data_IF_746504073256
#
_entry.id   IF_746504073256
#
_cell.length_a   1.000
_cell.length_b   1.000
_cell.length_c   1.000
_cell.angle_alpha   90.00
_cell.angle_beta   90.00
_cell.angle_gamma   90.00
#
_symmetry.space_group_name_H-M   'P 1'
#
loop_
_entity.id
_entity.type
_entity.pdbx_description
1 polymer ?
#
# COMPACT_ATOMS: atom_id res chain seq x y z
N UNK A 1 4.72 -12.53 -6.38
CA UNK A 1 5.14 -12.75 -5.19
C UNK A 1 6.41 -13.50 -4.46
N UNK A 2 7.31 -13.62 -5.18
CA UNK A 2 8.82 -14.32 -4.74
C UNK A 2 9.46 -12.94 -4.56
N UNK A 3 9.54 -12.15 -5.62
CA UNK A 3 10.93 -11.02 -5.43
C UNK A 3 10.53 -9.72 -4.60
N UNK A 4 8.76 -9.55 -4.57
CA UNK A 4 8.30 -9.11 -3.45
C UNK A 4 8.20 -9.05 -1.79
N UNK A 5 8.90 -10.79 -1.80
CA UNK A 5 8.86 -11.34 -0.21
C UNK A 5 10.34 -11.17 -0.16
N UNK A 6 11.02 -11.61 -1.03
CA UNK A 6 12.77 -11.56 -1.15
C UNK A 6 12.91 -9.82 -0.84
N UNK A 7 12.73 -8.75 -1.24
CA UNK A 7 13.13 -7.59 -0.97
C UNK A 7 12.41 -6.99 0.63
N UNK A 8 11.13 -7.47 0.83
CA UNK A 8 10.73 -7.31 2.43
C UNK A 8 11.69 -8.02 3.17
N UNK A 9 12.01 -9.25 3.10
CA UNK A 9 13.12 -9.87 3.98
C UNK A 9 13.83 -9.21 4.27
N UNK A 10 14.92 -8.77 2.54
CA UNK A 10 16.29 -8.14 3.08
C UNK A 10 16.35 -6.79 3.70
N UNK A 11 14.75 -5.95 3.34
CA UNK A 11 14.17 -4.51 3.77
C UNK A 11 14.11 -4.86 5.68
N UNK A 12 13.77 -6.17 6.02
CA UNK A 12 13.44 -6.43 7.51
C UNK A 12 14.66 -6.88 8.39
N UNK A 13 15.96 -7.37 7.57
CA UNK A 13 17.09 -7.75 7.82
C UNK A 13 18.02 -6.93 7.79
N UNK A 14 17.99 -5.88 7.13
CA UNK A 14 18.99 -4.27 6.57
C UNK A 14 19.58 -3.79 7.92
N UNK A 15 18.32 -3.41 8.47
CA UNK A 15 18.63 -2.48 9.88
C UNK A 15 19.12 -3.22 11.16
N UNK A 16 19.01 -4.01 11.06
CA UNK A 16 19.04 -5.04 12.23
C UNK A 16 20.88 -5.94 12.20
N UNK A 17 21.23 -6.04 11.26
CA UNK A 17 23.03 -6.48 10.56
C UNK A 17 23.76 -5.98 11.45
N UNK A 18 24.35 -5.59 12.19
CA UNK A 18 25.20 -4.82 12.71
C UNK A 18 26.89 -5.27 11.72
N UNK A 19 27.34 -3.77 10.91
CA UNK A 19 28.18 -4.32 10.29
C UNK A 19 29.82 -4.58 11.11
N UNK A 20 29.97 -4.79 12.14
CA UNK A 20 31.01 -5.66 13.02
C UNK A 20 30.20 -5.90 14.45
N UNK A 21 30.97 -7.19 15.52
CA UNK A 21 30.59 -7.62 16.47
C UNK A 21 29.64 -6.57 17.19
N UNK A 22 28.50 -7.16 16.87
CA UNK A 22 27.73 -6.34 18.56
C UNK A 22 27.73 -7.30 19.10
N UNK A 23 27.49 -7.19 20.87
CA UNK A 23 27.05 -8.11 22.19
C UNK A 23 25.74 -8.46 21.64
N UNK A 24 25.39 -10.00 21.12
CA UNK A 24 24.00 -10.70 21.50
C UNK A 24 23.01 -10.21 22.07
N UNK A 25 23.53 -9.71 23.59
CA UNK A 25 22.84 -9.33 24.24
C UNK A 25 21.46 -7.93 24.06
N UNK A 26 22.32 -6.80 23.49
CA UNK A 26 22.04 -5.73 23.05
C UNK A 26 21.19 -5.72 21.34
N UNK A 27 21.63 -6.48 20.77
CA UNK A 27 20.87 -7.21 19.50
C UNK A 27 19.02 -7.52 19.90
N UNK A 28 19.48 -8.55 21.03
CA UNK A 28 18.13 -9.32 21.41
C UNK A 28 17.46 -7.94 21.56
N UNK A 29 17.90 -7.25 22.71
CA UNK A 29 17.05 -6.34 23.66
C UNK A 29 16.38 -5.34 22.58
N UNK A 30 17.08 -5.08 21.01
CA UNK A 30 16.75 -4.07 20.35
C UNK A 30 15.14 -4.57 19.34
N UNK A 31 15.73 -5.90 18.85
CA UNK A 31 15.03 -6.68 18.23
C UNK A 31 13.65 -7.61 18.71
N UNK A 32 13.46 -7.83 20.07
CA UNK A 32 12.39 -8.30 20.67
C UNK A 32 10.61 -7.09 20.32
N UNK A 33 11.18 -6.00 20.49
CA UNK A 33 9.62 -5.15 20.35
C UNK A 33 9.25 -5.17 18.57
N UNK A 34 10.13 -5.20 17.82
CA UNK A 34 9.90 -5.63 16.17
C UNK A 34 9.41 -6.95 15.89
N UNK A 35 10.07 -8.03 16.58
CA UNK A 35 9.75 -9.33 16.33
C UNK A 35 8.40 -9.57 16.97
N UNK A 36 7.65 -8.33 18.31
CA UNK A 36 6.46 -8.61 18.45
C UNK A 36 5.67 -8.25 17.72
N UNK A 37 5.59 -7.04 17.18
CA UNK A 37 4.88 -6.32 15.80
C UNK A 37 4.64 -7.46 15.07
N UNK A 38 5.62 -8.18 14.63
CA UNK A 38 5.68 -8.72 13.02
C UNK A 38 4.76 -9.87 13.97
N UNK A 39 4.98 -10.76 15.23
CA UNK A 39 3.97 -11.98 14.91
C UNK A 39 2.73 -11.65 15.39
N UNK A 40 2.90 -9.94 15.95
CA UNK A 40 1.15 -9.21 16.06
C UNK A 40 0.57 -9.39 14.45
N UNK A 41 1.07 -8.27 13.73
CA UNK A 41 0.42 -8.89 12.48
C UNK A 41 0.69 -9.79 11.79
N UNK A 42 1.25 -10.92 11.65
CA UNK A 42 0.49 -12.18 11.31
C UNK A 42 -0.33 -12.84 12.07
N UNK A 43 -0.67 -12.70 13.46
CA UNK A 43 -1.82 -13.23 14.49
C UNK A 43 -3.25 -12.26 13.78
N UNK A 44 -2.86 -10.82 13.55
CA UNK A 44 -4.01 -10.14 13.05
C UNK A 44 -4.15 -10.37 11.51
N UNK A 45 -3.54 -10.86 10.81
CA UNK A 45 -3.78 -10.87 9.36
C UNK A 45 -4.33 -12.39 9.50
N UNK A 46 -4.02 -12.87 10.24
CA UNK A 46 -4.50 -14.70 9.79
C UNK A 46 -6.34 -14.55 10.58
N UNK A 47 -6.40 -13.83 11.80
CA UNK A 47 -7.41 -13.09 12.29
C UNK A 47 -8.72 -12.54 11.49
N UNK A 48 -7.99 -11.57 10.64
CA UNK A 48 -9.06 -10.92 9.91
C UNK A 48 -9.48 -11.55 8.13
N UNK A 49 -8.78 -13.02 8.38
CA UNK A 49 -8.68 -13.87 7.50
C UNK A 49 -8.30 -13.96 6.01
N UNK A 50 -6.88 -13.27 6.46
CA UNK A 50 -5.25 -13.72 5.06
C UNK A 50 -5.43 -15.35 5.36
N UNK A 51 -5.61 -15.86 4.14
CA UNK A 51 -4.90 -16.91 3.47
C UNK A 51 -3.84 -17.31 2.91
N UNK A 52 -3.33 -18.53 3.18
CA UNK A 52 -1.91 -18.60 2.53
C UNK A 52 -0.74 -18.18 3.33
N UNK A 53 0.16 -18.78 2.79
CA UNK A 53 1.77 -18.24 3.30
C UNK A 53 2.02 -17.07 3.32
N UNK A 54 2.00 -17.06 1.99
CA UNK A 54 3.19 -15.52 0.89
C UNK A 54 2.68 -14.44 1.98
N UNK A 55 1.03 -14.13 1.72
CA UNK A 55 0.14 -13.01 2.38
C UNK A 55 0.99 -12.76 4.06
N UNK A 56 0.80 -13.98 4.59
CA UNK A 56 0.95 -13.96 6.31
C UNK A 56 2.39 -13.60 6.37
N UNK A 57 3.30 -13.89 5.46
CA UNK A 57 4.82 -13.87 6.05
C UNK A 57 4.72 -12.57 5.30
N UNK A 58 4.48 -11.64 4.22
CA UNK A 58 4.24 -10.74 4.34
C UNK A 58 4.08 -9.42 5.38
N UNK A 59 2.76 -10.07 5.66
CA UNK A 59 2.67 -8.87 6.98
C UNK A 59 3.44 -8.90 8.29
N UNK A 60 3.92 -10.11 8.31
CA UNK A 60 5.01 -10.10 9.72
C UNK A 60 6.55 -9.90 9.28
N UNK A 61 6.77 -9.94 8.05
CA UNK A 61 7.82 -9.22 7.87
C UNK A 61 7.82 -7.95 7.84
N UNK A 62 6.77 -7.21 6.92
CA UNK A 62 6.21 -5.62 7.07
C UNK A 62 6.40 -5.46 8.35
N UNK A 63 5.67 -5.84 9.36
CA UNK A 63 5.34 -5.22 10.61
C UNK A 63 6.51 -5.35 11.51
N UNK A 64 7.50 -6.71 11.28
CA UNK A 64 8.74 -6.27 11.87
C UNK A 64 10.03 -5.11 10.98
N UNK A 65 9.77 -5.04 10.11
CA UNK A 65 10.11 -3.80 9.50
C UNK A 65 9.99 -2.27 9.83
N UNK A 66 8.24 -2.41 9.91
CA UNK A 66 7.89 -1.45 9.89
C UNK A 66 8.19 -0.94 11.80
N UNK A 67 8.21 -2.10 13.02
CA UNK A 67 8.62 -2.16 14.05
C UNK A 67 10.10 -1.29 14.15
N UNK A 68 11.22 -2.21 13.37
CA UNK A 68 12.45 -1.74 13.65
C UNK A 68 12.76 -0.30 12.98
N UNK A 69 11.75 0.06 11.62
CA UNK A 69 12.24 1.11 11.35
C UNK A 69 11.23 2.70 12.30
N UNK A 70 10.14 2.26 12.69
CA UNK A 70 9.57 3.52 13.57
C UNK A 70 9.82 3.63 14.77
N UNK A 71 10.61 2.83 15.50
CA UNK A 71 11.47 2.54 16.47
C UNK A 71 12.39 3.71 16.22
N UNK A 72 13.13 3.24 15.42
CA UNK A 72 14.29 4.70 15.02
C UNK A 72 13.81 5.66 14.91
N UNK A 73 13.27 5.89 13.94
CA UNK A 73 12.21 7.65 13.94
C UNK A 73 11.60 8.34 14.91
N UNK A 74 10.60 7.39 15.53
CA UNK A 74 10.30 7.78 16.81
C UNK A 74 11.63 8.39 18.50
N UNK A 75 12.60 7.51 18.12
CA UNK A 75 13.47 7.76 18.89
C UNK A 75 14.68 9.46 18.91
N UNK A 76 14.66 9.15 17.07
CA UNK A 76 15.38 10.27 16.81
C UNK A 76 14.36 11.75 17.25
N UNK A 77 13.18 11.45 16.77
CA UNK A 77 11.49 12.66 17.23
C UNK A 77 11.98 12.83 18.26
N UNK A 78 11.89 12.24 19.38
CA UNK A 78 11.72 12.85 20.64
C UNK A 78 13.02 13.28 21.17
N UNK A 79 14.16 12.89 20.99
CA UNK A 79 15.67 13.50 21.08
C UNK A 79 15.66 14.92 20.29
N UNK A 80 15.24 14.96 19.12
CA UNK A 80 15.88 16.23 18.44
C UNK A 80 14.76 17.06 18.06
N UNK A 81 13.71 16.81 18.11
CA UNK A 81 12.28 16.98 17.67
C UNK A 81 11.81 17.12 15.79
N UNK A 82 11.51 17.97 15.04
CA UNK A 82 11.37 17.84 14.05
C UNK A 82 12.68 17.51 13.33
N UNK A 83 13.41 18.09 13.53
CA UNK A 83 14.95 17.57 12.86
C UNK A 83 15.16 16.36 13.23
N UNK A 84 15.08 15.43 14.01
CA UNK A 84 14.93 14.22 13.92
C UNK A 84 14.14 13.18 12.54
N UNK A 85 13.64 13.91 11.68
CA UNK A 85 13.34 13.14 10.76
C UNK A 85 13.99 13.50 9.32
N UNK A 86 14.70 14.75 9.75
CA UNK A 86 15.37 15.39 8.74
C UNK A 86 16.90 14.44 8.60
N UNK A 87 17.63 14.64 7.12
CA UNK A 87 19.16 13.61 7.28
C UNK A 87 18.87 12.48 6.48
N UNK A 88 20.07 12.14 5.69
CA UNK A 88 20.10 11.02 5.12
C UNK A 88 19.55 9.83 5.61
N UNK A 89 20.18 9.22 7.20
CA UNK A 89 19.69 8.41 7.75
C UNK A 89 18.18 8.16 8.21
N UNK A 90 17.47 9.27 8.86
CA UNK A 90 16.14 9.15 9.32
C UNK A 90 15.54 9.03 8.21
N UNK A 91 15.81 10.42 6.89
CA UNK A 91 14.72 10.16 6.18
C UNK A 91 14.53 8.97 5.07
N UNK A 92 16.06 8.17 5.16
CA UNK A 92 15.91 7.03 4.68
C UNK A 92 15.06 5.94 5.62
N UNK A 93 15.00 6.23 6.36
CA UNK A 93 14.33 5.20 7.34
C UNK A 93 12.62 5.28 7.27
N UNK A 94 12.16 6.82 6.61
CA UNK A 94 10.93 7.51 6.20
C UNK A 94 10.45 6.54 4.74
N UNK A 95 11.56 6.57 4.43
CA UNK A 95 11.57 5.37 2.58
C UNK A 95 11.41 4.17 3.00
N UNK A 96 11.84 3.58 4.28
CA UNK A 96 11.77 2.46 3.90
C UNK A 96 9.93 2.07 4.92
N UNK A 97 9.85 3.01 5.29
CA UNK A 97 8.55 2.72 6.24
C UNK A 97 7.68 2.89 4.83
N UNK A 98 7.78 3.70 3.63
CA UNK A 98 7.02 4.19 2.90
C UNK A 98 6.90 2.31 1.64
N UNK A 99 8.18 2.01 1.62
CA UNK A 99 8.11 0.47 1.16
C UNK A 99 7.28 -0.55 1.61
N UNK A 100 7.58 -0.56 3.08
CA UNK A 100 6.69 -1.24 3.79
C UNK A 100 5.16 -1.44 4.00
N UNK A 101 5.03 -0.09 3.69
CA UNK A 101 3.12 0.27 3.12
C UNK A 101 3.27 -0.49 2.03
N UNK A 102 4.25 -0.10 0.78
CA UNK A 102 3.30 -0.50 -0.50
C UNK A 102 3.15 -1.89 -0.54
N UNK A 103 4.26 -2.47 0.18
CA UNK A 103 4.19 -4.21 0.38
C UNK A 103 3.03 -4.80 1.26
N UNK A 104 3.01 -4.22 2.45
CA UNK A 104 1.59 -5.10 3.20
C UNK A 104 0.44 -4.29 2.42
N UNK A 105 0.37 -3.48 1.96
CA UNK A 105 -1.07 -2.94 0.66
C UNK A 105 -0.93 -4.06 -0.08
N UNK A 106 -0.15 -4.06 -1.29
CA UNK A 106 -0.21 -5.22 -1.90
C UNK A 106 -0.09 -6.58 -1.61
N UNK A 107 -0.08 -7.00 -0.65
CA UNK A 107 -0.30 -8.18 0.29
C UNK A 107 -1.68 -8.00 0.94
N UNK A 108 -2.26 -7.32 0.69
CA UNK A 108 -3.47 -6.90 1.82
C UNK A 108 -4.40 -6.65 0.19
N UNK A 109 -4.01 -6.33 -0.51
CA UNK A 109 -4.98 -5.65 -2.01
C UNK A 109 -5.51 -7.33 -2.87
N UNK A 110 -4.08 -8.31 -2.24
CA UNK A 110 -4.37 -9.52 -3.40
C UNK A 110 -4.50 -10.48 -2.91
N UNK A 111 -4.75 -10.40 -1.09
CA UNK A 111 -5.21 -11.39 -0.44
C UNK A 111 -6.80 -11.65 -0.15
N UNK A 112 -7.46 -10.46 0.14
CA UNK A 112 -8.74 -9.89 0.70
C UNK A 112 -9.49 -9.27 -0.54
N UNK A 113 -9.18 -9.68 -1.73
CA UNK A 113 -9.60 -9.52 -2.95
C UNK A 113 -10.94 -10.17 -3.05
N UNK A 114 -12.38 -9.60 -3.49
CA UNK A 114 -13.61 -10.34 -3.41
C UNK A 114 -14.59 -9.94 -5.02
N UNK A 115 -14.70 -11.06 -5.27
CA UNK A 115 -14.93 -11.18 -6.91
C UNK A 115 -16.51 -12.21 -6.82
N UNK A 116 -17.54 -11.28 -7.33
CA UNK A 116 -18.49 -12.14 -8.15
C UNK A 116 -19.11 -11.47 -9.16
N UNK A 117 -20.13 -12.29 -9.91
CA UNK A 117 -20.85 -12.37 -11.03
C UNK A 117 -21.92 -11.63 -11.57
N UNK A 118 -22.88 -10.90 -11.66
CA UNK A 118 -24.25 -10.43 -11.25
C UNK A 118 -24.97 -10.08 -12.24
N UNK A 119 -25.85 -10.56 -12.37
CA UNK A 119 -26.69 -10.53 -13.80
C UNK A 119 -28.07 -9.77 -13.10
N UNK A 120 -28.32 -8.62 -13.88
CA UNK A 120 -28.76 -7.59 -13.59
C UNK A 120 -30.04 -6.86 -14.27
N UNK A 121 -30.87 -7.14 -14.20
CA UNK A 121 -31.94 -6.61 -15.10
C UNK A 121 -32.08 -4.54 -14.66
N UNK A 122 -32.88 -3.42 -15.69
CA UNK A 122 -32.76 -2.33 -14.96
C UNK A 122 -33.26 -1.76 -14.36
N UNK A 123 -32.93 -1.74 -13.19
CA UNK A 123 -33.89 -1.39 -11.71
C UNK A 123 -33.40 -2.25 -10.97
N UNK A 124 -32.89 -3.04 -11.24
CA UNK A 124 -32.33 -3.97 -10.27
C UNK A 124 -31.09 -3.73 -9.72
N UNK A 125 -30.79 -4.41 -8.11
CA UNK A 125 -29.55 -3.71 -7.47
C UNK A 125 -29.36 -5.05 -6.64
N UNK A 126 -27.77 -5.08 -6.29
CA UNK A 126 -27.04 -6.20 -6.09
C UNK A 126 -26.19 -5.61 -4.85
N UNK A 127 -26.18 -6.51 -3.77
CA UNK A 127 -25.61 -6.27 -2.82
C UNK A 127 -24.09 -7.20 -2.39
N UNK A 128 -23.11 -6.64 -2.83
CA UNK A 128 -21.66 -7.55 -2.66
C UNK A 128 -20.78 -6.72 -1.92
N UNK A 129 -19.66 -7.46 -0.79
CA UNK A 129 -18.91 -6.88 -0.06
C UNK A 129 -18.91 -5.52 0.71
N UNK A 130 -19.95 -5.00 0.82
CA UNK A 130 -20.74 -4.26 1.66
C UNK A 130 -20.98 -2.90 0.96
N UNK A 131 -21.10 -3.34 -0.33
CA UNK A 131 -21.89 -2.28 -1.30
C UNK A 131 -22.96 -2.61 -1.83
N UNK A 132 -23.68 -1.43 -2.24
CA UNK A 132 -25.40 -1.88 -2.97
C UNK A 132 -24.18 -1.65 -4.51
N UNK A 133 -24.88 -2.18 -5.64
CA UNK A 133 -25.03 -1.62 -6.79
C UNK A 133 -26.21 -1.55 -7.53
N UNK A 134 -26.25 -0.54 -8.57
CA UNK A 134 -27.87 -0.45 -8.98
C UNK A 134 -27.76 -0.11 -10.78
N UNK A 135 -28.24 -1.31 -11.57
CA UNK A 135 -28.20 -0.85 -12.60
C UNK A 135 -29.29 0.00 -13.39
N UNK A 136 -28.51 1.69 -13.53
CA UNK A 136 -29.33 2.12 -14.02
C UNK A 136 -30.04 2.07 -15.47
N UNK A 137 -28.91 1.46 -16.10
CA UNK A 137 -29.34 1.80 -17.95
C UNK A 137 -28.17 1.39 -18.59
N UNK A 138 -28.02 1.88 -19.81
CA UNK A 138 -27.55 1.38 -20.52
C UNK A 138 -26.93 3.10 -21.61
N UNK A 139 -25.76 3.15 -22.23
CA UNK A 139 -25.58 4.60 -23.10
C UNK A 139 -24.79 3.81 -23.92
N UNK A 140 -24.90 3.87 -25.40
CA UNK A 140 -24.07 3.45 -26.54
C UNK A 140 -23.76 4.83 -26.92
N UNK A 141 -22.61 4.97 -27.41
CA UNK A 141 -21.81 5.93 -28.00
C UNK A 141 -21.08 5.61 -29.68
N UNK A 142 -21.62 6.06 -30.45
CA UNK A 142 -21.10 5.60 -32.00
C UNK A 142 -19.77 6.67 -31.72
N UNK A 143 -18.33 6.42 -32.00
CA UNK A 143 -17.52 7.12 -32.35
C UNK A 143 -16.74 6.88 -33.18
N UNK A 144 -15.74 7.20 -34.18
CA UNK A 144 -15.53 7.52 -35.76
C UNK A 144 -14.75 6.08 -36.05
N UNK A 145 -13.75 5.41 -34.66
CA UNK A 145 -13.10 4.05 -34.83
C UNK A 145 -14.05 3.25 -33.92
N UNK A 146 -14.88 2.83 -33.17
CA UNK A 146 -15.50 2.09 -32.50
C UNK A 146 -17.09 2.50 -31.71
N UNK A 147 -17.58 1.35 -31.65
CA UNK A 147 -18.86 1.71 -30.63
C UNK A 147 -18.43 1.17 -29.16
N UNK A 148 -18.74 2.10 -28.84
CA UNK A 148 -18.63 2.51 -27.03
C UNK A 148 -19.91 1.91 -26.04
N UNK A 149 -20.03 0.80 -25.83
CA UNK A 149 -21.27 0.21 -25.32
C UNK A 149 -21.10 0.40 -23.21
N UNK A 150 -21.88 1.26 -22.95
CA UNK A 150 -21.68 1.84 -21.71
C UNK A 150 -23.39 1.10 -20.85
N UNK A 151 -22.49 0.36 -19.72
CA UNK A 151 -23.17 0.06 -18.65
C UNK A 151 -23.07 1.25 -17.46
N UNK A 152 -24.13 1.68 -17.13
CA UNK A 152 -24.78 2.92 -16.21
C UNK A 152 -24.95 2.02 -14.86
N UNK A 153 -23.85 2.14 -13.50
CA UNK A 153 -24.26 1.48 -12.16
C UNK A 153 -23.95 2.58 -11.39
N UNK A 154 -24.50 2.68 -10.38
CA UNK A 154 -24.59 3.74 -9.44
C UNK A 154 -23.48 2.58 -7.95
N UNK A 155 -22.88 3.13 -7.12
CA UNK A 155 -22.45 2.09 -6.19
C UNK A 155 -22.63 3.25 -4.79
N UNK A 156 -23.40 2.52 -3.92
CA UNK A 156 -23.67 3.23 -2.95
C UNK A 156 -24.23 4.74 -2.71
N UNK A 157 -24.91 4.89 -4.29
CA UNK A 157 -25.45 6.10 -4.27
C UNK A 157 -24.45 7.48 -5.01
N UNK A 158 -23.43 6.60 -5.52
CA UNK A 158 -22.60 7.14 -5.94
C UNK A 158 -22.97 7.29 -7.59
N UNK A 159 -22.38 7.87 -8.23
CA UNK A 159 -22.42 7.54 -10.47
C UNK A 159 -23.14 8.11 -10.42
N UNK A 160 -23.57 7.90 -12.26
CA UNK A 160 -23.30 6.87 -12.45
C UNK A 160 -22.16 6.85 -13.04
N UNK A 161 -21.13 5.00 -12.40
CA UNK A 161 -20.05 4.75 -13.00
C UNK A 161 -20.30 3.58 -14.15
N UNK A 162 -19.62 4.22 -15.32
CA UNK A 162 -20.10 3.54 -16.94
C UNK A 162 -18.69 2.18 -17.12
N UNK A 163 -18.66 0.96 -16.56
CA UNK A 163 -17.87 0.48 -17.16
C UNK A 163 -18.13 0.01 -18.79
N UNK A 164 -17.18 -0.11 -19.87
CA UNK A 164 -17.86 -0.29 -20.94
C UNK A 164 -17.16 -1.41 -22.03
N UNK A 165 -18.19 -1.93 -23.00
CA UNK A 165 -17.47 -2.86 -24.00
C UNK A 165 -17.29 -1.76 -25.39
N UNK A 166 -16.12 -1.65 -26.06
CA UNK A 166 -15.59 -1.13 -26.77
C UNK A 166 -15.36 -1.91 -28.30
N UNK A 167 -16.25 -2.05 -29.18
CA UNK A 167 -16.75 -2.41 -30.16
C UNK A 167 -15.75 -1.72 -31.32
N UNK A 168 -14.88 -2.20 -31.83
CA UNK A 168 -13.58 -1.47 -32.67
C UNK A 168 -14.39 -1.92 -34.32
N UNK A 169 -14.48 -1.11 -35.20
CA UNK A 169 -14.82 -1.43 -36.87
C UNK A 169 -13.94 -1.70 -37.64
N UNK A 170 -12.31 -2.09 -36.93
CA UNK A 170 -11.31 -2.76 -38.27
C UNK A 170 -11.21 -3.97 -37.71
N UNK A 171 -11.93 -4.44 -36.72
CA UNK A 171 -11.32 -5.76 -36.32
C UNK A 171 -12.05 -6.35 -35.15
N UNK A 172 -12.90 -7.55 -35.53
CA UNK A 172 -14.41 -7.66 -34.88
C UNK A 172 -13.95 -8.32 -33.05
N UNK A 173 -13.13 -7.61 -32.89
CA UNK A 173 -12.63 -7.41 -31.16
C UNK A 173 -13.19 -6.46 -30.21
N UNK A 174 -14.15 -6.87 -29.13
CA UNK A 174 -14.94 -6.34 -27.89
C UNK A 174 -13.95 -6.57 -26.71
N UNK A 175 -13.29 -5.14 -26.64
CA UNK A 175 -12.60 -4.82 -25.92
C UNK A 175 -13.04 -4.02 -24.13
N UNK A 176 -13.53 -5.02 -23.70
CA UNK A 176 -13.58 -4.72 -21.99
C UNK A 176 -12.92 -3.09 -21.42
N UNK A 177 -13.59 -2.46 -20.86
CA UNK A 177 -12.72 -1.12 -20.58
C UNK A 177 -13.46 -0.89 -18.79
N UNK A 178 -12.83 -1.21 -17.70
CA UNK A 178 -13.55 -1.38 -16.56
C UNK A 178 -13.68 0.09 -15.83
N UNK A 179 -14.59 0.32 -14.85
CA UNK A 179 -14.65 1.43 -14.55
C UNK A 179 -14.26 1.22 -12.81
N UNK A 180 -13.55 1.88 -12.00
CA UNK A 180 -13.43 1.77 -10.71
C UNK A 180 -13.40 2.71 -10.07
N UNK A 181 -13.91 2.78 -8.84
CA UNK A 181 -14.15 3.88 -7.65
C UNK A 181 -13.32 3.51 -6.96
N UNK A 182 -12.55 4.06 -6.16
CA UNK A 182 -11.70 4.03 -5.33
C UNK A 182 -11.65 4.78 -4.15
N UNK A 183 -12.17 4.02 -2.83
CA UNK A 183 -11.80 4.71 -1.56
C UNK A 183 -10.47 4.95 -0.74
N UNK A 184 -10.35 5.47 0.23
CA UNK A 184 -9.28 4.82 1.29
C UNK A 184 -9.29 3.39 1.81
N UNK A 185 -10.27 2.75 1.79
CA UNK A 185 -11.11 1.74 2.64
C UNK A 185 -10.83 0.30 1.11
N UNK A 186 -11.53 0.76 0.39
CA UNK A 186 -11.49 0.06 -0.67
C UNK A 186 -11.57 0.39 -1.87
N UNK A 187 -11.44 -0.58 -2.87
CA UNK A 187 -11.95 -0.05 -4.31
C UNK A 187 -12.75 -0.78 -5.20
N UNK A 188 -13.92 -0.69 -5.83
CA UNK A 188 -14.70 -1.78 -6.43
C UNK A 188 -14.48 -1.51 -7.82
N UNK A 189 -14.20 -2.13 -8.46
CA UNK A 189 -13.99 -2.41 -9.87
C UNK A 189 -15.10 -3.23 -10.53
N UNK A 190 -15.63 -2.25 -11.47
CA UNK A 190 -16.83 -2.69 -12.30
C UNK A 190 -16.47 -3.36 -13.96
N UNK A 191 -16.44 -4.08 -14.10
CA UNK A 191 -16.51 -5.10 -15.61
C UNK A 191 -17.76 -5.62 -16.40
N UNK A 192 -17.64 -5.40 -17.11
CA UNK A 192 -18.89 -5.77 -18.15
C UNK A 192 -18.63 -6.86 -18.68
N UNK A 193 -19.00 -8.44 -18.71
CA UNK A 193 -18.81 -10.06 -18.77
C UNK A 193 -19.44 -9.74 -20.27
N UNK A 194 -21.27 -8.84 -20.17
CA UNK A 194 -22.01 -9.79 -20.84
C UNK A 194 -23.12 -8.95 -21.16
N UNK A 195 -23.70 -8.03 -22.33
CA UNK A 195 -24.60 -7.21 -22.56
C UNK A 195 -25.74 -8.44 -23.23
N UNK A 196 -27.20 -8.86 -22.81
CA UNK A 196 -28.36 -8.78 -23.82
C UNK A 196 -29.05 -7.86 -23.88
N UNK A 197 -29.56 -7.62 -25.01
CA UNK A 197 -30.37 -6.19 -25.31
C UNK A 197 -31.61 -7.36 -25.76
N UNK A 198 -32.46 -6.21 -25.67
CA UNK A 198 -34.41 -7.33 -25.90
C UNK A 198 -34.85 -6.41 -24.80
N UNK A 199 -36.28 -7.02 -24.41
CA UNK A 199 -37.57 -6.73 -23.82
C UNK A 199 -37.36 -7.16 -22.41
N UNK A 200 -36.15 -8.22 -22.40
CA UNK A 200 -35.68 -8.79 -21.29
C UNK A 200 -34.07 -8.33 -20.81
N UNK A 201 -33.81 -7.30 -21.64
CA UNK A 201 -32.38 -6.76 -21.45
C UNK A 201 -31.84 -7.41 -19.98
N UNK A 202 -30.78 -7.77 -19.79
CA UNK A 202 -29.60 -7.79 -18.84
C UNK A 202 -28.36 -7.65 -19.30
N UNK A 203 -27.36 -7.16 -18.06
CA UNK A 203 -25.92 -7.18 -17.73
C UNK A 203 -25.63 -7.86 -16.81
N UNK A 204 -24.23 -8.77 -17.38
CA UNK A 204 -23.60 -9.08 -16.80
C UNK A 204 -22.65 -8.91 -16.17
N UNK A 205 -22.28 -8.38 -15.29
CA UNK A 205 -20.89 -7.62 -14.25
C UNK A 205 -20.02 -7.88 -13.40
N UNK A 206 -19.33 -7.94 -13.53
CA UNK A 206 -18.18 -8.98 -12.61
C UNK A 206 -18.05 -7.47 -11.77
N UNK A 207 -18.04 -7.67 -10.52
CA UNK A 207 -17.59 -6.58 -9.44
C UNK A 207 -16.51 -7.17 -8.70
N UNK A 208 -15.25 -6.71 -8.15
CA UNK A 208 -14.21 -6.69 -7.65
C UNK A 208 -13.72 -6.16 -6.82
N UNK A 209 -13.77 -6.73 -5.60
CA UNK A 209 -13.75 -5.17 -4.36
C UNK A 209 -12.19 -5.54 -3.58
N UNK A 210 -11.79 -4.41 -3.81
CA UNK A 210 -9.82 -4.91 -3.80
C UNK A 210 -9.63 -4.05 -2.43
N UNK A 211 -9.31 -3.98 -1.26
CA UNK A 211 -9.06 -3.23 -0.21
C UNK A 211 -7.55 -2.55 -0.36
N UNK A 212 -7.86 -1.22 0.49
CA UNK A 212 -6.11 -0.49 0.15
C UNK A 212 -5.25 -0.67 -1.35
N UNK A 213 -5.65 -0.34 -2.37
CA UNK A 213 -5.09 -0.05 -2.98
C UNK A 213 -4.71 1.70 -3.08
N UNK A 214 -5.52 2.40 -2.49
CA UNK A 214 -5.30 4.16 -1.95
C UNK A 214 -4.05 3.80 -1.31
N UNK A 215 -3.64 2.74 -0.64
CA UNK A 215 -1.70 2.88 0.06
C UNK A 215 -1.15 2.77 -0.28
N UNK A 216 -1.49 1.91 -1.62
CA UNK A 216 -0.08 1.89 -2.20
C UNK A 216 0.42 3.16 -3.02
N UNK A 217 -0.21 4.09 -3.20
CA UNK A 217 -0.42 5.88 -3.45
C UNK A 217 0.25 6.40 -2.33
N UNK A 218 -0.46 6.21 -1.63
CA UNK A 218 0.33 6.93 0.01
C UNK A 218 1.57 6.31 0.55
N UNK A 219 2.04 5.19 0.25
CA UNK A 219 3.24 4.95 0.55
C UNK A 219 4.40 5.30 -0.29
N UNK A 220 3.62 5.82 -1.64
CA UNK A 220 4.22 6.12 -2.69
C UNK A 220 5.11 7.62 -2.32
N UNK A 221 3.86 8.56 -2.12
CA UNK A 221 3.87 9.67 -1.11
C UNK A 221 4.77 10.05 -0.12
N UNK A 222 4.99 8.86 1.23
CA UNK A 222 5.50 8.69 2.14
C UNK A 222 7.09 8.60 1.33
N UNK A 223 7.04 7.89 0.52
CA UNK A 223 8.56 7.45 -0.06
C UNK A 223 9.38 8.92 -0.81
N UNK A 224 8.28 9.37 -1.71
CA UNK A 224 8.66 10.71 -1.99
C UNK A 224 9.01 11.94 -0.89
N UNK A 225 8.59 11.77 0.47
CA UNK A 225 8.71 13.30 1.49
C UNK A 225 9.96 12.19 2.02
N UNK A 226 10.00 11.36 2.16
CA UNK A 226 11.35 10.60 2.83
C UNK A 226 12.64 10.87 2.02
N UNK A 227 12.47 10.56 0.81
CA UNK A 227 13.92 11.20 -0.13
C UNK A 227 14.00 12.65 0.10
N UNK A 228 12.84 13.64 -0.14
CA UNK A 228 13.36 14.74 0.29
C UNK A 228 13.65 15.26 1.60
N UNK A 229 13.38 14.85 2.54
CA UNK A 229 13.99 14.73 3.92
C UNK A 229 15.16 14.20 4.29
N UNK A 230 15.93 13.50 3.49
CA UNK A 230 16.84 12.73 3.31
C UNK A 230 17.73 13.74 2.82
N UNK A 231 17.46 14.34 1.35
CA UNK A 231 18.09 15.51 0.73
C UNK A 231 19.04 16.63 2.17
N UNK A 232 17.82 17.07 2.89
CA UNK A 232 18.22 18.16 3.66
C UNK A 232 19.10 17.86 4.53
N UNK A 233 20.35 18.41 4.75
CA UNK A 233 21.20 17.89 5.80
C UNK A 233 20.86 18.17 7.31
N UNK A 234 20.99 16.89 7.73
CA UNK A 234 20.57 16.98 8.95
C UNK A 234 21.82 16.99 10.20
N UNK A 235 21.94 16.90 11.50
CA UNK A 235 23.51 16.90 12.06
C UNK A 235 24.07 15.42 11.73
N UNK A 236 25.47 15.58 11.54
CA UNK A 236 26.17 14.73 10.95
C UNK A 236 26.55 13.37 11.80
N UNK A 237 25.94 12.28 12.06
CA UNK A 237 26.11 11.08 12.62
C UNK A 237 27.73 10.47 12.11
N UNK A 238 28.23 9.83 13.31
CA UNK A 238 30.13 9.30 13.03
C UNK A 238 28.84 7.56 11.60
N UNK A 239 29.84 8.17 10.70
CA UNK A 239 29.45 7.15 9.26
C UNK A 239 29.32 5.67 10.37
N UNK A 240 29.99 5.73 11.13
CA UNK A 240 30.54 3.63 11.66
C UNK A 240 29.80 3.39 12.92
N UNK A 241 28.78 4.24 13.08
CA UNK A 241 27.16 4.07 13.75
C UNK A 241 26.47 3.42 13.42
N UNK A 242 26.31 2.22 13.75
CA UNK A 242 24.74 1.80 13.24
C UNK A 242 23.46 2.86 13.48
N UNK A 243 22.65 2.80 12.19
CA UNK A 243 21.74 3.55 12.17
C UNK A 243 20.76 4.06 13.60
N UNK A 244 20.78 2.37 14.52
CA UNK A 244 19.77 2.97 15.61
C UNK A 244 20.85 3.45 17.32
N UNK A 245 21.95 4.18 16.71
CA UNK A 245 23.32 4.13 17.54
C UNK A 245 22.70 5.83 18.25
N UNK A 246 22.85 6.24 19.58
CA UNK A 246 22.70 7.92 19.65
C UNK A 246 23.49 8.60 18.86
N UNK A 247 22.79 9.69 18.51
CA UNK A 247 23.82 11.01 18.00
C UNK A 247 24.51 11.70 19.25
N UNK A 248 25.38 11.13 19.51
CA UNK A 248 26.65 12.03 20.35
C UNK A 248 26.18 13.82 20.52
N UNK A 249 26.15 13.98 21.45
CA UNK A 249 26.06 15.49 22.08
C UNK A 249 27.16 16.27 21.93
N UNK A 250 26.71 16.81 20.93
CA UNK A 250 28.02 18.03 20.60
C UNK A 250 28.58 18.43 22.23
N UNK A 251 29.84 18.22 22.71
CA UNK A 251 30.77 18.38 23.99
C UNK A 251 30.56 19.73 24.11
N UNK A 252 30.06 20.64 25.27
CA UNK A 252 29.65 22.23 25.41
C UNK A 252 30.99 22.84 24.84
N UNK A 253 30.70 23.76 24.09
CA UNK A 253 31.90 24.68 23.59
C UNK A 253 32.56 24.95 24.88
N UNK A 254 34.15 24.83 25.33
CA UNK A 254 34.67 25.59 26.49
C UNK A 254 34.82 26.81 26.13
N UNK A 255 34.32 27.75 27.38
CA UNK A 255 34.37 29.21 27.35
C UNK A 255 35.72 29.85 26.96
N UNK A 256 36.71 28.99 27.39
CA UNK A 256 38.21 29.56 26.63
C UNK A 256 38.84 28.88 25.03
N UNK A 257 38.79 29.90 24.34
CA UNK A 257 39.82 29.60 23.62
C UNK A 257 41.22 30.22 23.87
N UNK A 258 42.00 28.83 24.02
CA UNK A 258 43.06 28.65 23.90
C UNK A 258 43.55 27.55 23.30
N UNK A 259 43.82 27.75 21.91
CA UNK A 259 44.81 26.63 21.59
C UNK A 259 46.40 26.98 22.03
N UNK A 260 46.66 25.38 22.18
CA UNK A 260 48.21 25.05 22.30
C UNK A 260 48.22 23.64 20.87
#
# INVERSE_FOLDING_TARGET
MPIGLTLLFLMAIAPVLPWRKASGELLRHRLIWPAWIGVGSMIFAVVIGARGFAPVLAFGLGGFAAGSAGRQVVLATRRQGWRGLVGRANGGMIVHLGVVMIAVAFAASSSYVRQAEFTLTQGQSAQFAGHELVYVGQNIKQESAKIVDQVLITIDGTGPWAPSLNKFANGNQTIGTPSVRTTFTDDVALSVIDIKDGENGSVTIRVTVQPLIMWLWIGGGVMALGTLLAVFPGRRRNPLDAVSAPVAAEPPKDPTGVTV
#
